data_IF_033676783805
#
_entry.id   IF_033676783805
#
_cell.length_a   1.000
_cell.length_b   1.000
_cell.length_c   1.000
_cell.angle_alpha   90.00
_cell.angle_beta   90.00
_cell.angle_gamma   90.00
#
_symmetry.space_group_name_H-M   'P 1'
#
loop_
_entity.id
_entity.type
_entity.pdbx_description
1 polymer ?
#
# COMPACT_ATOMS: atom_id res chain seq x y z
N UNK A 1 22.84 13.38 35.98
CA UNK A 1 21.17 13.93 36.43
C UNK A 1 20.70 12.43 35.85
N UNK A 2 19.48 11.93 36.68
CA UNK A 2 18.57 10.87 36.05
C UNK A 2 17.17 11.70 35.76
N UNK A 3 17.01 11.40 34.20
CA UNK A 3 15.35 11.71 33.72
C UNK A 3 14.48 10.60 33.82
N UNK A 4 13.23 11.29 34.14
CA UNK A 4 12.15 10.61 34.49
C UNK A 4 10.94 10.31 33.10
N UNK A 5 10.25 9.56 32.61
CA UNK A 5 9.41 9.67 31.57
C UNK A 5 8.34 8.98 32.11
N UNK A 6 6.95 9.90 33.05
CA UNK A 6 6.19 9.67 33.26
C UNK A 6 5.09 9.35 32.25
N UNK A 7 4.07 7.84 31.93
CA UNK A 7 3.68 7.72 31.39
C UNK A 7 1.99 7.05 31.64
N UNK A 8 0.98 7.34 31.27
CA UNK A 8 -0.15 6.77 31.48
C UNK A 8 -0.77 6.16 30.14
N UNK A 9 -1.74 4.86 30.01
CA UNK A 9 -1.16 4.04 29.59
C UNK A 9 -3.50 4.15 29.36
N UNK A 10 -3.51 4.31 27.49
CA UNK A 10 -5.28 4.45 27.44
C UNK A 10 -6.12 3.20 27.79
N UNK A 11 -5.39 1.97 28.08
CA UNK A 11 -6.05 0.76 28.75
C UNK A 11 -6.42 0.79 30.32
N UNK A 12 -5.61 1.78 30.90
CA UNK A 12 -5.73 1.98 32.46
C UNK A 12 -7.17 2.32 33.25
N UNK A 13 -7.60 2.80 31.55
CA UNK A 13 -9.47 3.03 32.05
C UNK A 13 -10.34 1.94 31.79
N UNK A 14 -9.73 0.53 31.49
CA UNK A 14 -10.63 -0.59 31.26
C UNK A 14 -11.34 -0.94 32.67
N UNK A 15 -10.42 -1.04 33.94
CA UNK A 15 -10.88 -1.36 34.85
C UNK A 15 -12.52 -0.63 35.73
N UNK A 16 -12.57 1.19 35.13
CA UNK A 16 -13.71 1.73 35.74
C UNK A 16 -14.99 0.99 34.44
N UNK A 17 -14.79 0.77 33.50
CA UNK A 17 -16.46 0.62 32.59
C UNK A 17 -17.28 -0.46 33.42
N UNK A 18 -18.22 -0.37 33.16
CA UNK A 18 -18.91 -1.18 34.15
C UNK A 18 -18.63 -2.60 33.48
N UNK A 19 -18.99 -2.64 32.07
CA UNK A 19 -18.24 -3.65 31.17
C UNK A 19 -17.43 -3.61 30.14
N UNK A 20 -16.57 -4.70 29.95
CA UNK A 20 -16.01 -4.53 29.54
C UNK A 20 -15.57 -5.92 27.93
N UNK A 21 -15.50 -5.72 26.59
CA UNK A 21 -15.79 -7.11 26.05
C UNK A 21 -14.09 -6.91 25.07
N UNK A 22 -13.99 -8.12 24.43
CA UNK A 22 -13.35 -8.02 23.22
C UNK A 22 -13.58 -8.63 21.91
N UNK A 23 -13.47 -7.96 20.88
CA UNK A 23 -12.95 -8.40 19.73
C UNK A 23 -11.96 -9.13 19.05
N UNK A 24 -12.24 -10.28 18.42
CA UNK A 24 -10.59 -10.78 17.63
C UNK A 24 -11.01 -10.13 16.24
N UNK A 25 -10.22 -9.75 15.13
CA UNK A 25 -9.88 -9.57 14.28
C UNK A 25 -8.84 -10.40 13.38
N UNK A 26 -8.70 -10.44 12.14
CA UNK A 26 -7.64 -10.94 11.15
C UNK A 26 -6.30 -9.84 11.05
N UNK A 27 -5.61 -10.26 11.61
CA UNK A 27 -4.50 -8.90 11.17
C UNK A 27 -4.62 -8.68 9.99
N UNK A 28 -4.14 -9.23 9.06
CA UNK A 28 -4.15 -8.95 7.86
C UNK A 28 -5.23 -8.39 6.89
N UNK A 29 -5.98 -7.81 7.55
CA UNK A 29 -7.34 -7.61 7.58
C UNK A 29 -7.61 -6.13 8.05
N UNK A 30 -7.28 -5.71 9.31
CA UNK A 30 -7.27 -4.56 10.23
C UNK A 30 -6.00 -4.21 10.57
N UNK A 31 -5.01 -4.64 10.56
CA UNK A 31 -3.98 -4.21 11.23
C UNK A 31 -2.34 -3.93 10.67
N UNK A 32 -2.07 -2.80 10.23
CA UNK A 32 -0.81 -2.90 10.24
C UNK A 32 0.03 -1.64 10.19
N UNK A 33 0.84 -2.05 11.03
CA UNK A 33 1.27 -1.23 12.10
C UNK A 33 2.58 -0.55 11.66
N UNK A 34 2.87 0.90 11.71
CA UNK A 34 4.74 1.33 11.36
C UNK A 34 5.20 1.83 12.71
N UNK A 35 5.95 1.36 13.04
CA UNK A 35 7.08 2.19 13.95
C UNK A 35 8.59 1.90 13.92
N UNK A 36 8.65 1.23 12.57
CA UNK A 36 10.42 0.90 12.11
C UNK A 36 10.89 1.59 11.38
N UNK A 37 12.00 2.19 10.88
CA UNK A 37 12.24 2.52 9.55
C UNK A 37 12.50 1.09 8.56
N UNK A 38 12.43 1.74 7.34
CA UNK A 38 12.93 0.73 5.92
C UNK A 38 14.15 0.13 6.26
N UNK A 39 14.05 -1.33 6.34
CA UNK A 39 15.20 -2.08 6.68
C UNK A 39 15.19 -2.95 7.81
N UNK A 40 14.18 -2.68 8.74
CA UNK A 40 14.00 -3.92 10.15
C UNK A 40 12.74 -5.06 9.36
N UNK A 41 12.76 -5.63 9.73
CA UNK A 41 11.93 -6.96 8.98
C UNK A 41 10.27 -6.88 9.39
N UNK A 42 9.90 -6.01 10.44
CA UNK A 42 8.36 -5.85 10.16
C UNK A 42 8.31 -4.40 10.79
N UNK A 43 6.78 -4.16 10.76
CA UNK A 43 6.47 -2.63 11.24
C UNK A 43 6.97 -1.26 10.52
N UNK A 44 7.39 -2.01 9.54
CA UNK A 44 7.69 -0.68 8.49
C UNK A 44 6.66 -0.25 7.49
N UNK A 45 7.03 1.31 6.60
CA UNK A 45 6.13 1.86 6.11
C UNK A 45 6.35 0.66 4.49
N UNK A 46 7.37 -0.09 4.53
CA UNK A 46 7.18 -0.83 3.10
C UNK A 46 6.55 -1.94 3.57
N UNK A 47 6.40 -2.75 4.60
CA UNK A 47 5.29 -3.51 5.26
C UNK A 47 3.49 -3.55 5.47
N UNK A 48 3.86 -2.20 5.67
CA UNK A 48 2.44 -1.50 5.86
C UNK A 48 1.87 -1.29 4.80
N UNK A 49 2.49 -1.12 4.01
CA UNK A 49 2.21 -1.21 2.43
C UNK A 49 1.61 -1.90 1.86
N UNK A 50 2.66 -3.55 1.80
CA UNK A 50 2.24 -4.15 0.90
C UNK A 50 1.37 -4.85 1.99
N UNK A 51 0.66 -5.14 3.03
CA UNK A 51 -0.22 -5.67 3.56
C UNK A 51 -1.60 -4.52 3.17
N UNK A 52 -1.60 -3.67 3.27
CA UNK A 52 -2.86 -3.07 2.20
C UNK A 52 -2.92 -3.51 1.09
N UNK A 53 -1.76 -3.72 -0.16
CA UNK A 53 -2.18 -4.08 -1.43
C UNK A 53 -2.58 -5.75 -1.92
N UNK A 54 -1.88 -6.47 -0.48
CA UNK A 54 -2.43 -7.58 -0.81
C UNK A 54 -3.82 -7.74 0.07
N UNK A 55 -4.07 -7.12 0.78
CA UNK A 55 -5.78 -6.94 1.13
C UNK A 55 -7.05 -6.78 0.11
N UNK A 56 -6.57 -5.69 -0.28
CA UNK A 56 -6.99 -5.18 -1.46
C UNK A 56 -7.25 -6.03 -3.20
N UNK A 57 -5.90 -6.37 -3.32
CA UNK A 57 -5.88 -7.35 -3.98
C UNK A 57 -6.55 -8.69 -3.60
N UNK A 58 -6.97 -9.41 -2.78
CA UNK A 58 -7.80 -9.89 -2.52
C UNK A 58 -9.35 -10.05 -2.81
N UNK A 59 -9.89 -8.64 -2.64
CA UNK A 59 -10.72 -8.18 -2.39
C UNK A 59 -11.54 -8.27 -4.50
N UNK A 60 -10.21 -7.78 -5.10
CA UNK A 60 -10.68 -7.50 -6.72
C UNK A 60 -10.70 -9.17 -6.89
N UNK A 61 -9.49 -9.69 -6.48
CA UNK A 61 -10.10 -11.37 -6.84
C UNK A 61 -11.06 -12.12 -6.67
N UNK A 62 -11.67 -11.49 -5.21
CA UNK A 62 -12.82 -12.14 -5.15
C UNK A 62 -14.07 -11.42 -5.60
N UNK A 63 -13.74 -10.69 -6.33
CA UNK A 63 -15.05 -9.87 -7.15
C UNK A 63 -15.30 -10.32 -7.98
N UNK A 64 -13.94 -11.43 -8.52
CA UNK A 64 -14.26 -12.47 -9.77
C UNK A 64 -13.22 -11.72 -10.94
N UNK A 65 -12.33 -11.72 -10.51
CA UNK A 65 -10.76 -10.61 -11.50
C UNK A 65 -9.96 -11.28 -11.70
N UNK A 66 -9.24 -11.30 -12.80
CA UNK A 66 -7.65 -11.72 -13.08
C UNK A 66 -6.87 -10.29 -12.59
N UNK A 67 -5.75 -10.70 -12.27
CA UNK A 67 -4.52 -9.84 -12.28
C UNK A 67 -3.30 -10.17 -13.16
N UNK A 68 -2.90 -9.31 -13.97
CA UNK A 68 -1.75 -9.43 -14.74
C UNK A 68 -0.66 -8.60 -13.73
N UNK A 69 0.22 -9.09 -13.93
CA UNK A 69 1.75 -8.55 -13.11
C UNK A 69 3.05 -8.84 -13.49
N UNK A 70 3.78 -7.48 -14.10
CA UNK A 70 5.02 -7.64 -14.31
C UNK A 70 6.28 -7.74 -13.50
N UNK A 71 5.50 -7.74 -12.05
CA UNK A 71 6.52 -7.70 -11.19
C UNK A 71 6.03 -8.97 -9.92
N UNK A 72 6.59 -9.34 -9.45
CA UNK A 72 6.09 -10.50 -8.47
C UNK A 72 5.22 -10.02 -8.07
N UNK A 73 3.88 -11.09 -7.27
CA UNK A 73 2.78 -10.62 -6.43
C UNK A 73 3.18 -9.79 -5.05
N UNK A 74 3.87 -10.69 -4.70
CA UNK A 74 4.45 -10.64 -3.15
C UNK A 74 4.97 -9.35 -2.68
N UNK A 75 5.57 -8.13 -3.88
CA UNK A 75 5.95 -7.48 -3.54
C UNK A 75 5.30 -5.69 -4.29
N UNK A 76 3.95 -6.58 -4.88
CA UNK A 76 3.11 -5.44 -5.64
C UNK A 76 1.24 -5.65 -5.39
N UNK A 77 0.76 -4.85 -6.02
CA UNK A 77 -0.56 -5.40 -5.90
C UNK A 77 -1.84 -4.20 -6.39
N UNK A 78 -2.66 -4.28 -5.71
CA UNK A 78 -4.43 -3.53 -6.50
C UNK A 78 -4.48 -2.53 -5.12
N UNK A 79 -4.37 -1.13 -4.98
CA UNK A 79 -4.56 -0.23 -4.47
C UNK A 79 -6.14 0.38 -4.60
N UNK A 80 -7.16 -0.34 -3.71
CA UNK A 80 -8.95 0.79 -3.77
C UNK A 80 -8.75 1.43 -3.16
N UNK A 81 -9.12 3.04 -3.43
CA UNK A 81 -9.31 3.55 -2.37
C UNK A 81 -10.60 3.66 -1.55
N UNK A 82 -10.55 4.15 -0.52
CA UNK A 82 -12.01 3.83 0.52
C UNK A 82 -13.04 4.21 -0.10
N UNK A 83 -12.97 5.46 -1.01
CA UNK A 83 -14.01 6.04 -1.69
C UNK A 83 -14.76 5.09 -2.34
N UNK A 84 -14.10 4.09 -2.88
CA UNK A 84 -14.93 2.87 -3.49
C UNK A 84 -15.44 1.98 -3.18
N UNK A 85 -14.95 1.24 -2.40
CA UNK A 85 -15.32 0.19 -0.87
C UNK A 85 -14.07 0.53 0.31
N UNK A 86 -14.95 0.31 1.06
CA UNK A 86 -14.81 0.31 2.66
C UNK A 86 -13.95 -1.12 3.18
N UNK A 87 -14.58 -1.85 3.15
CA UNK A 87 -13.95 -3.18 2.96
C UNK A 87 -14.01 -4.56 2.18
N UNK A 88 -13.86 -4.25 0.76
CA UNK A 88 -14.46 -4.88 -0.17
C UNK A 88 -15.50 -4.80 -0.93
N UNK A 89 -16.70 -4.32 -0.10
CA UNK A 89 -18.05 -4.58 -1.23
C UNK A 89 -18.01 -3.48 -2.21
N UNK A 90 -19.16 -3.99 -2.72
CA UNK A 90 -19.14 -3.33 -4.51
C UNK A 90 -18.42 -3.16 -5.20
N UNK A 91 -17.40 -4.02 -5.36
CA UNK A 91 -16.29 -3.87 -5.92
C UNK A 91 -16.67 -4.88 -7.17
N UNK A 92 -17.55 -5.99 -7.46
CA UNK A 92 -17.96 -6.97 -8.78
C UNK A 92 -18.23 -5.96 -9.65
N UNK A 93 -19.88 -4.87 -9.09
CA UNK A 93 -20.18 -4.01 -10.52
C UNK A 93 -18.84 -2.93 -10.97
N UNK A 94 -18.04 -2.52 -10.16
CA UNK A 94 -17.26 -1.59 -10.82
C UNK A 94 -15.98 -2.29 -11.21
N UNK A 95 -15.45 -3.23 -11.30
CA UNK A 95 -14.75 -4.14 -11.52
C UNK A 95 -15.33 -5.30 -12.92
N UNK A 96 -16.56 -5.39 -13.17
CA UNK A 96 -16.79 -5.57 -14.12
C UNK A 96 -16.18 -6.11 -15.79
N UNK A 97 -15.89 -6.81 -16.00
CA UNK A 97 -15.22 -6.82 -17.61
C UNK A 97 -13.81 -6.67 -17.41
N UNK A 98 -13.46 -5.83 -16.39
CA UNK A 98 -11.89 -5.28 -16.23
C UNK A 98 -11.24 -6.67 -16.08
N UNK A 99 -9.79 -6.25 -16.55
CA UNK A 99 -8.63 -6.78 -16.49
C UNK A 99 -7.75 -5.78 -15.56
N UNK A 100 -6.93 -6.09 -14.53
CA UNK A 100 -5.99 -4.99 -13.73
C UNK A 100 -4.62 -5.73 -13.95
N UNK A 101 -3.77 -4.72 -13.93
CA UNK A 101 -2.29 -5.10 -14.43
C UNK A 101 -1.54 -4.25 -13.42
N UNK A 102 -0.95 -4.84 -12.02
CA UNK A 102 -0.51 -4.17 -11.20
C UNK A 102 0.67 -3.78 -11.21
N UNK A 103 1.65 -2.79 -10.65
CA UNK A 103 0.83 -2.00 -9.55
C UNK A 103 -0.69 -1.30 -10.46
N UNK A 104 -1.20 -1.15 -9.67
CA UNK A 104 -2.62 -0.01 -9.77
C UNK A 104 -3.60 0.20 -8.78
N UNK A 105 -3.71 1.31 -9.47
CA UNK A 105 -4.94 2.10 -8.46
C UNK A 105 -6.64 1.73 -9.20
N UNK A 106 -7.51 1.93 -7.99
CA UNK A 106 -8.86 1.88 -8.23
C UNK A 106 -9.85 2.56 -7.41
N UNK A 107 -10.39 3.66 -8.63
CA UNK A 107 -10.77 5.42 -7.61
C UNK A 107 -12.10 5.25 -8.10
N UNK A 108 -12.27 6.14 -8.08
CA UNK A 108 -13.64 7.26 -8.43
C UNK A 108 -13.87 7.57 -9.44
N UNK A 109 -12.31 7.30 -10.72
CA UNK A 109 -11.66 8.31 -11.97
C UNK A 109 -11.99 6.80 -13.15
N UNK A 110 -11.46 5.87 -11.87
CA UNK A 110 -11.37 4.33 -12.48
C UNK A 110 -12.76 4.06 -13.03
N UNK A 111 -14.03 4.46 -12.35
CA UNK A 111 -15.47 4.54 -12.31
C UNK A 111 -16.03 5.24 -13.72
N UNK A 112 -15.30 6.34 -13.75
CA UNK A 112 -16.03 7.33 -15.22
C UNK A 112 -15.14 6.71 -16.29
N UNK A 113 -13.69 6.97 -16.22
CA UNK A 113 -12.91 6.29 -17.39
C UNK A 113 -12.99 4.87 -17.81
N UNK A 114 -14.05 3.55 -18.17
CA UNK A 114 -14.44 2.69 -18.37
C UNK A 114 -14.86 3.05 -19.52
N UNK A 115 -15.09 4.42 -19.85
CA UNK A 115 -15.59 4.58 -21.21
C UNK A 115 -14.51 4.77 -22.36
N UNK A 116 -13.46 4.69 -21.89
CA UNK A 116 -12.09 5.05 -23.07
C UNK A 116 -10.98 3.98 -22.40
N UNK A 117 -10.61 3.58 -23.45
CA UNK A 117 -9.35 2.56 -23.03
C UNK A 117 -8.11 2.97 -22.36
N UNK A 118 -8.19 2.52 -21.71
CA UNK A 118 -6.44 3.04 -20.50
C UNK A 118 -5.49 2.92 -21.52
N UNK A 119 -4.58 4.45 -21.40
CA UNK A 119 -3.38 4.45 -21.53
C UNK A 119 -2.78 5.49 -20.25
N UNK A 120 -1.85 4.94 -19.90
CA UNK A 120 -0.90 5.32 -18.24
C UNK A 120 -0.83 6.78 -18.09
N UNK A 121 -1.17 6.56 -16.69
CA UNK A 121 0.44 7.72 -16.16
C UNK A 121 0.02 6.95 -14.25
N UNK A 122 0.50 6.51 -13.22
CA UNK A 122 0.39 6.21 -12.09
C UNK A 122 1.32 7.02 -11.40
N UNK A 123 1.16 8.23 -10.96
CA UNK A 123 1.84 9.08 -10.28
C UNK A 123 1.46 8.96 -8.75
N UNK A 124 2.55 8.42 -8.32
CA UNK A 124 3.28 8.47 -7.04
C UNK A 124 2.89 9.59 -6.29
N UNK A 125 2.31 9.79 -5.50
CA UNK A 125 2.24 10.81 -4.58
C UNK A 125 3.42 10.86 -3.94
N UNK A 126 4.06 11.45 -4.16
CA UNK A 126 5.62 11.46 -3.42
C UNK A 126 5.86 11.82 -1.79
N UNK A 127 7.04 10.95 -1.52
CA UNK A 127 7.98 11.02 -0.27
C UNK A 127 8.99 11.19 -1.06
N UNK A 128 9.70 12.99 -1.25
CA UNK A 128 10.63 13.51 -1.64
C UNK A 128 11.63 12.24 -0.79
N UNK A 129 12.86 11.50 -1.48
CA UNK A 129 13.70 11.56 -0.35
C UNK A 129 15.01 12.60 0.05
N UNK A 130 14.94 13.67 0.69
CA UNK A 130 15.86 14.37 1.02
C UNK A 130 17.29 14.02 1.01
N UNK A 131 18.21 14.76 0.24
CA UNK A 131 19.11 15.03 0.36
C UNK A 131 20.61 14.84 0.76
N UNK A 132 21.56 14.10 -0.47
CA UNK A 132 22.51 14.11 -0.18
C UNK A 132 23.31 14.70 -1.51
N UNK A 133 23.79 15.95 -1.86
CA UNK A 133 24.98 16.59 -2.69
C UNK A 133 26.46 16.09 -2.25
N UNK A 134 27.11 15.83 -3.22
CA UNK A 134 28.17 16.25 -3.85
C UNK A 134 28.99 15.86 -4.25
N UNK A 135 29.71 14.87 -5.88
CA UNK A 135 31.04 15.40 -5.94
C UNK A 135 31.35 14.49 -7.12
N UNK A 136 31.68 15.29 -8.25
CA UNK A 136 32.82 15.57 -9.37
C UNK A 136 32.89 14.43 -10.40
N UNK A 137 32.67 14.43 -12.07
CA UNK A 137 33.19 14.59 -13.00
C UNK A 137 34.42 13.87 -13.21
N UNK A 138 34.56 12.63 -14.04
CA UNK A 138 35.44 12.61 -15.45
C UNK A 138 34.59 11.78 -16.46
N UNK A 139 34.57 12.17 -17.56
CA UNK A 139 35.31 12.30 -18.78
C UNK A 139 35.65 10.93 -18.98
N UNK A 140 34.79 10.35 -20.25
CA UNK A 140 35.70 9.35 -20.90
C UNK A 140 34.60 8.91 -22.11
N UNK A 141 34.91 9.02 -22.78
CA UNK A 141 33.68 8.92 -24.45
C UNK A 141 34.94 7.74 -24.82
N UNK A 142 34.56 6.70 -25.09
CA UNK A 142 34.92 6.06 -26.75
C UNK A 142 33.70 5.22 -27.12
N UNK A 143 33.91 4.82 -28.90
CA UNK A 143 33.10 4.39 -29.50
C UNK A 143 32.69 3.00 -29.33
N UNK A 144 31.41 2.80 -30.48
CA UNK A 144 31.07 1.57 -31.01
C UNK A 144 32.19 0.47 -31.46
N UNK A 145 32.37 -0.85 -31.87
CA UNK A 145 32.00 -1.64 -33.02
C UNK A 145 32.16 -2.81 -32.70
N UNK A 146 30.77 -3.28 -33.51
CA UNK A 146 30.49 -4.50 -34.21
C UNK A 146 31.33 -5.81 -34.13
N UNK A 147 30.92 -6.79 -33.91
CA UNK A 147 30.73 -8.40 -33.82
C UNK A 147 30.49 -9.33 -33.36
#
# INVERSE_FOLDING_TARGET
>A
MVGYKLEQFIFDAFPYAPSTTLYKVLREEEFALMKNANGSNFDTPDSARLLVLHLHTRWVVAAGRFLTHSVPLYSTGVEVSPLVSYAGENLEAICYGKTFHAPCGVDQNTIQNSSQGFHEEFRYVGLKPEGRNSLTSAHGKEKAEMK
#
